data_IF_206190048032
#
_entry.id   IF_206190048032
#
_cell.length_a   1.000
_cell.length_b   1.000
_cell.length_c   1.000
_cell.angle_alpha   90.00
_cell.angle_beta   90.00
_cell.angle_gamma   90.00
#
_symmetry.space_group_name_H-M   'P 1'
#
loop_
_entity.id
_entity.type
_entity.pdbx_description
1 polymer ?
#
# COMPACT_ATOMS: atom_id res chain seq x y z
N UNK A 1 -9.48 -2.85 -21.65
CA UNK A 1 -8.18 -3.99 -21.38
C UNK A 1 -6.89 -3.43 -20.63
N UNK A 2 -7.12 -2.20 -21.06
CA UNK A 2 -5.37 -1.74 -19.99
C UNK A 2 -5.89 -1.69 -18.34
N UNK A 3 -6.79 -0.67 -18.07
CA UNK A 3 -7.46 -0.52 -16.61
C UNK A 3 -7.61 -1.90 -16.22
N UNK A 4 -8.09 -3.06 -16.63
CA UNK A 4 -8.37 -4.25 -16.23
C UNK A 4 -7.03 -4.87 -16.02
N UNK A 5 -5.89 -4.58 -16.63
CA UNK A 5 -4.76 -5.11 -16.17
C UNK A 5 -3.90 -4.51 -15.31
N UNK A 6 -4.49 -3.34 -15.11
CA UNK A 6 -3.58 -2.49 -14.28
C UNK A 6 -4.44 -2.95 -12.93
N UNK A 7 -5.72 -2.87 -13.04
CA UNK A 7 -5.97 -3.29 -11.71
C UNK A 7 -5.20 -4.47 -10.89
N UNK A 8 -5.93 -5.27 -11.69
CA UNK A 8 -4.76 -7.03 -11.37
C UNK A 8 -3.48 -6.82 -11.10
N UNK A 9 -2.39 -5.89 -11.84
CA UNK A 9 -1.52 -5.60 -11.36
C UNK A 9 -1.07 -5.09 -10.05
N UNK A 10 -1.93 -3.80 -9.48
CA UNK A 10 -2.53 -2.98 -8.47
C UNK A 10 -2.29 -4.20 -7.31
N UNK A 11 -3.64 -5.40 -7.43
CA UNK A 11 -4.03 -6.12 -6.58
C UNK A 11 -3.20 -7.18 -6.04
N UNK A 12 -2.00 -7.69 -7.04
CA UNK A 12 -0.74 -8.33 -6.84
C UNK A 12 -0.19 -7.49 -5.71
N UNK A 13 0.31 -6.29 -6.42
CA UNK A 13 1.47 -5.48 -5.35
C UNK A 13 0.52 -5.43 -4.06
N UNK A 14 -0.29 -4.91 -3.87
CA UNK A 14 -1.37 -4.94 -2.61
C UNK A 14 -1.21 -6.09 -1.64
N UNK A 15 -1.56 -7.07 -2.20
CA UNK A 15 -1.47 -8.48 -1.60
C UNK A 15 -0.06 -8.14 -1.29
N UNK A 16 0.99 -8.55 -1.29
CA UNK A 16 2.48 -8.61 -1.60
C UNK A 16 2.63 -7.65 -0.11
N UNK A 17 2.28 -5.94 -0.61
CA UNK A 17 2.07 -5.44 0.62
C UNK A 17 1.57 -5.64 1.95
N UNK A 18 0.37 -6.18 1.92
CA UNK A 18 -0.60 -6.91 3.22
C UNK A 18 0.18 -8.19 3.74
N UNK A 19 0.92 -8.73 2.96
CA UNK A 19 1.09 -9.78 3.32
C UNK A 19 2.70 -9.50 4.27
N UNK A 20 3.41 -8.45 4.10
CA UNK A 20 4.62 -8.25 4.72
C UNK A 20 4.44 -7.80 5.52
N UNK A 21 3.18 -6.46 6.33
CA UNK A 21 2.85 -6.21 7.28
C UNK A 21 2.81 -7.34 8.18
N UNK A 22 1.65 -8.52 7.46
CA UNK A 22 1.10 -9.62 8.86
C UNK A 22 2.29 -10.20 8.98
N UNK A 23 3.41 -10.39 8.21
CA UNK A 23 4.25 -11.32 8.22
C UNK A 23 5.53 -10.52 9.26
N UNK A 24 5.93 -9.71 9.21
CA UNK A 24 6.52 -8.40 10.06
C UNK A 24 5.62 -8.64 11.55
N UNK A 25 4.19 -8.58 11.52
CA UNK A 25 3.71 -8.40 12.54
C UNK A 25 3.91 -9.92 13.53
N UNK A 26 3.59 -10.92 12.80
CA UNK A 26 3.92 -12.52 12.94
C UNK A 26 5.05 -12.96 14.07
N UNK A 27 6.03 -12.24 13.44
CA UNK A 27 7.48 -12.41 13.48
C UNK A 27 7.99 -11.86 15.01
N UNK A 28 7.43 -10.16 15.07
CA UNK A 28 7.00 -9.66 15.89
C UNK A 28 6.17 -9.69 17.30
N UNK A 29 5.26 -10.86 17.20
CA UNK A 29 5.20 -11.87 18.24
C UNK A 29 3.06 -11.30 18.08
N UNK A 30 3.02 -11.46 17.04
CA UNK A 30 1.25 -10.84 17.05
C UNK A 30 1.04 -11.71 16.06
N UNK A 31 0.25 -12.84 16.41
CA UNK A 31 -0.23 -14.36 15.63
C UNK A 31 -1.77 -13.85 14.98
N UNK A 32 -2.30 -12.65 15.29
CA UNK A 32 -4.18 -11.98 15.14
C UNK A 32 -4.25 -12.60 12.96
N UNK A 33 -2.99 -12.16 12.50
CA UNK A 33 -3.12 -12.14 11.04
C UNK A 33 -3.15 -13.73 10.43
N UNK A 34 -2.49 -14.48 11.34
CA UNK A 34 -2.50 -15.81 11.50
C UNK A 34 -3.25 -16.49 11.23
N UNK A 35 -3.62 -16.38 12.38
CA UNK A 35 -5.63 -17.03 12.51
C UNK A 35 -6.65 -16.37 12.02
N UNK A 36 -6.44 -15.52 12.07
CA UNK A 36 -7.51 -14.76 10.73
C UNK A 36 -7.04 -15.55 9.36
N UNK A 37 -6.36 -16.15 9.38
CA UNK A 37 -6.18 -16.84 8.00
C UNK A 37 -5.61 -15.64 6.48
N UNK A 38 -5.13 -14.47 6.99
CA UNK A 38 -4.72 -13.49 6.45
C UNK A 38 -3.42 -13.33 5.72
N UNK A 39 -2.15 -14.32 6.85
CA UNK A 39 -1.05 -14.59 6.49
C UNK A 39 -0.52 -15.24 5.27
N UNK A 40 -1.04 -14.97 3.94
CA UNK A 40 -1.35 -15.45 2.67
C UNK A 40 -1.16 -14.61 1.70
N UNK A 41 -0.43 -15.58 0.39
CA UNK A 41 -0.30 -14.91 -1.09
C UNK A 41 -1.51 -14.78 -1.92
N UNK A 42 -2.42 -15.62 -0.80
CA UNK A 42 -3.61 -15.79 -2.01
C UNK A 42 -4.66 -14.31 -1.82
N UNK A 43 -4.42 -14.05 -3.41
CA UNK A 43 -5.42 -12.95 -3.59
C UNK A 43 -7.00 -12.74 -2.95
N UNK A 44 -7.39 -14.01 -3.04
CA UNK A 44 -8.60 -13.91 -2.85
C UNK A 44 -9.54 -13.45 -1.04
N UNK A 45 -8.17 -14.23 -0.42
CA UNK A 45 -8.06 -13.46 1.01
C UNK A 45 -8.14 -12.30 1.73
N UNK A 46 -7.63 -12.04 0.42
CA UNK A 46 -7.67 -10.09 0.91
C UNK A 46 -8.93 -9.60 0.06
N UNK A 47 -10.01 -9.81 -0.39
CA UNK A 47 -11.05 -9.52 -0.95
C UNK A 47 -12.28 -9.09 0.02
N UNK A 48 -12.30 -7.91 0.22
CA UNK A 48 -13.94 -7.19 0.99
C UNK A 48 -14.93 -7.52 -0.22
N UNK A 49 -15.73 -8.39 -0.13
CA UNK A 49 -16.81 -8.42 -1.02
C UNK A 49 -17.90 -7.31 -1.17
N UNK A 50 -17.87 -6.26 -0.24
CA UNK A 50 -18.10 -4.87 -0.48
C UNK A 50 -17.61 -3.93 -1.20
N UNK A 51 -16.24 -3.71 -0.42
CA UNK A 51 -15.42 -2.67 -1.04
C UNK A 51 -14.81 -3.25 -2.27
N UNK A 52 -15.00 -4.43 -2.74
CA UNK A 52 -13.88 -5.16 -3.98
C UNK A 52 -14.49 -5.04 -5.25
N UNK A 53 -15.92 -5.45 -4.69
CA UNK A 53 -16.66 -6.40 -5.94
C UNK A 53 -18.27 -4.67 -6.24
N UNK A 54 -19.07 -4.99 -4.64
CA UNK A 54 -20.54 -4.57 -4.44
C UNK A 54 -20.08 -2.48 -4.98
N UNK A 55 -19.28 -2.14 -4.10
CA UNK A 55 -18.89 -0.47 -4.42
C UNK A 55 -18.82 -0.02 -5.73
N UNK A 56 -17.48 -0.52 -6.45
CA UNK A 56 -17.25 -0.38 -7.68
C UNK A 56 -18.16 -0.86 -8.72
N UNK A 57 -19.02 -1.37 -8.44
CA UNK A 57 -20.33 -2.10 -9.46
C UNK A 57 -21.43 -0.44 -9.26
N UNK A 58 -21.93 -0.55 -7.77
CA UNK A 58 -22.19 0.55 -7.62
C UNK A 58 -22.42 1.58 -8.28
N UNK A 59 -20.64 2.05 -7.88
CA UNK A 59 -19.92 3.73 -8.67
C UNK A 59 -20.29 3.54 -10.37
N UNK A 60 -19.85 2.72 -10.71
CA UNK A 60 -19.89 2.08 -11.88
C UNK A 60 -21.66 2.54 -12.81
N UNK A 61 -22.41 1.59 -12.29
CA UNK A 61 -24.23 2.16 -12.43
C UNK A 61 -24.72 3.23 -12.26
N UNK A 62 -24.00 4.15 -11.30
CA UNK A 62 -24.23 5.01 -10.96
C UNK A 62 -23.41 6.55 -11.79
N UNK A 63 -22.57 6.02 -12.68
CA UNK A 63 -21.82 6.73 -13.57
C UNK A 63 -21.28 7.65 -12.78
N UNK A 64 -20.62 7.30 -11.55
CA UNK A 64 -19.79 8.33 -10.92
C UNK A 64 -18.46 8.45 -11.73
N UNK A 65 -17.74 9.92 -11.95
CA UNK A 65 -16.89 9.76 -12.57
C UNK A 65 -15.72 9.74 -11.58
N UNK A 66 -15.55 8.95 -10.79
CA UNK A 66 -14.75 8.08 -9.40
C UNK A 66 -15.30 7.03 -9.19
N UNK A 67 -14.26 5.84 -9.81
CA UNK A 67 -14.50 4.78 -9.01
C UNK A 67 -13.45 4.30 -8.31
N UNK A 68 -13.89 3.82 -6.67
CA UNK A 68 -13.10 3.52 -5.88
C UNK A 68 -13.50 2.27 -5.22
N UNK A 69 -11.95 1.73 -4.98
CA UNK A 69 -12.80 0.22 -3.38
C UNK A 69 -11.58 -0.15 -2.99
N UNK A 70 -11.50 -0.97 -2.12
CA UNK A 70 -10.45 -1.34 -1.07
C UNK A 70 -10.36 -2.61 -1.19
N UNK A 71 -9.13 -3.50 -1.14
CA UNK A 71 -8.77 -4.51 0.11
C UNK A 71 -9.43 -4.76 1.17
N UNK A 72 -9.56 -6.08 1.60
CA UNK A 72 -9.84 -6.02 3.11
C UNK A 72 -8.36 -6.29 3.56
N UNK A 73 -7.91 -5.04 4.34
CA UNK A 73 -6.56 -5.26 5.59
C UNK A 73 -6.20 -5.98 6.33
N UNK A 74 -4.80 -6.52 5.92
CA UNK A 74 -4.39 -7.69 7.01
C UNK A 74 -4.96 -7.15 8.49
N UNK A 75 -5.04 -7.91 9.70
CA UNK A 75 -5.68 -7.29 10.98
C UNK A 75 -4.20 -7.66 11.74
N UNK A 76 -4.15 -6.59 12.37
CA UNK A 76 -2.84 -5.97 13.60
C UNK A 76 -3.58 -5.78 14.66
N UNK A 77 -2.93 -7.10 15.76
CA UNK A 77 -2.83 -6.03 17.08
C UNK A 77 -2.07 -5.45 17.75
N UNK A 78 -1.92 -4.42 17.51
CA UNK A 78 -0.69 -3.44 18.13
C UNK A 78 -0.42 -3.79 19.68
N UNK A 79 -1.32 -4.53 20.02
CA UNK A 79 -1.08 -4.12 21.87
C UNK A 79 -0.21 -5.70 21.99
N UNK A 80 0.12 -6.92 20.57
CA UNK A 80 0.81 -7.94 21.07
C UNK A 80 2.30 -7.34 20.61
N UNK A 81 2.71 -6.25 20.11
CA UNK A 81 3.93 -5.81 19.80
C UNK A 81 4.85 -5.29 20.51
N UNK A 82 4.20 -5.03 21.85
CA UNK A 82 4.80 -4.67 23.00
C UNK A 82 5.76 -3.19 23.30
N UNK A 83 6.09 -2.95 22.07
CA UNK A 83 6.90 -1.94 21.81
C UNK A 83 5.85 -0.94 20.58
N UNK A 84 6.69 0.62 20.86
CA UNK A 84 6.03 1.45 19.43
C UNK A 84 7.60 1.32 18.57
N UNK A 85 8.26 1.11 18.60
CA UNK A 85 9.67 0.91 17.50
C UNK A 85 8.83 -0.66 16.46
N UNK A 86 8.32 -1.94 17.17
CA UNK A 86 7.62 -2.76 16.67
C UNK A 86 6.28 -1.98 15.48
N UNK A 87 5.81 -1.57 16.29
CA UNK A 87 4.69 -0.70 15.07
C UNK A 87 4.76 0.16 14.25
N UNK A 88 6.16 0.74 14.34
CA UNK A 88 6.91 1.19 13.06
C UNK A 88 7.68 0.57 12.09
N UNK A 89 8.19 -1.01 13.03
CA UNK A 89 8.67 -1.87 11.87
C UNK A 89 7.39 -2.33 10.86
N UNK A 90 6.16 -2.73 11.60
CA UNK A 90 5.05 -3.57 11.01
C UNK A 90 4.77 -2.60 9.54
N UNK A 91 4.56 -1.30 9.92
CA UNK A 91 4.26 0.01 9.10
C UNK A 91 5.11 0.18 8.03
N UNK A 92 6.75 -0.07 8.39
CA UNK A 92 7.41 -0.17 7.00
C UNK A 92 7.84 -1.67 6.33
N UNK A 93 7.53 -2.58 7.22
CA UNK A 93 7.20 -3.73 6.37
C UNK A 93 6.68 -3.62 4.69
N UNK A 94 5.42 -3.10 4.80
CA UNK A 94 4.23 -3.29 3.16
C UNK A 94 5.38 -2.56 1.90
N UNK A 95 5.81 -1.14 3.09
CA UNK A 95 6.24 -0.13 1.57
C UNK A 95 7.67 -0.88 0.70
N UNK A 96 8.58 -1.41 1.92
CA UNK A 96 10.17 -1.90 1.67
C UNK A 96 9.47 -3.37 0.90
N UNK A 97 8.47 -3.73 1.34
CA UNK A 97 8.40 -5.14 0.53
C UNK A 97 7.98 -5.01 -1.08
N UNK A 98 7.35 -3.61 -1.39
CA UNK A 98 6.83 -2.98 -2.64
C UNK A 98 8.11 -2.32 -3.34
N UNK A 99 9.44 -1.46 -2.50
CA UNK A 99 10.40 -1.32 -3.01
C UNK A 99 11.21 -2.38 -3.16
N UNK A 100 11.45 -3.63 -2.96
CA UNK A 100 12.01 -4.90 -3.18
C UNK A 100 11.39 -5.52 -4.16
N UNK A 101 10.01 -5.53 -4.68
CA UNK A 101 9.14 -5.89 -5.36
C UNK A 101 10.06 -5.22 -6.84
N UNK A 102 9.48 -3.17 -6.71
CA UNK A 102 9.97 -2.75 -7.76
C UNK A 102 11.35 -2.84 -8.27
N UNK A 103 12.56 -3.35 -7.70
CA UNK A 103 13.77 -3.48 -7.88
C UNK A 103 13.92 -4.51 -8.02
N UNK A 104 13.30 -5.75 -8.00
CA UNK A 104 13.21 -7.24 -8.65
C UNK A 104 12.54 -7.15 -9.97
N UNK A 105 11.42 -6.38 -10.15
CA UNK A 105 10.94 -5.79 -11.61
C UNK A 105 11.74 -4.91 -12.49
N UNK A 106 12.53 -4.60 -12.13
CA UNK A 106 13.31 -3.20 -12.82
C UNK A 106 14.62 -4.12 -13.62
N UNK A 107 14.92 -5.48 -12.57
CA UNK A 107 15.94 -6.27 -13.30
C UNK A 107 15.56 -7.10 -14.14
N UNK A 108 14.48 -7.28 -14.10
CA UNK A 108 13.55 -8.49 -15.09
C UNK A 108 13.36 -7.31 -16.75
N UNK A 109 13.02 -5.87 -16.28
CA UNK A 109 12.82 -5.14 -17.58
C UNK A 109 14.34 -5.08 -17.92
N UNK A 110 15.49 -4.95 -17.15
CA UNK A 110 16.93 -4.88 -18.06
C UNK A 110 17.20 -5.98 -18.51
N UNK A 111 17.35 -7.24 -18.10
CA UNK A 111 16.99 -8.72 -18.70
C UNK A 111 16.62 -8.91 -20.27
N UNK A 112 15.57 -7.72 -20.38
CA UNK A 112 15.46 -7.84 -22.26
C UNK A 112 14.72 -8.78 -22.88
N UNK A 113 14.14 -10.34 -21.63
CA UNK A 113 13.80 -11.28 -21.91
C UNK A 113 12.26 -11.64 -22.01
N UNK A 114 11.63 -10.19 -22.47
CA UNK A 114 10.04 -10.39 -22.37
C UNK A 114 9.94 -9.44 -24.03
N UNK A 115 8.57 -9.94 -24.24
CA UNK A 115 7.85 -8.94 -25.47
C UNK A 115 7.42 -7.95 -25.23
N UNK A 116 7.26 -6.85 -26.08
CA UNK A 116 6.48 -5.90 -26.11
C UNK A 116 5.39 -5.87 -24.26
N UNK A 117 4.48 -6.66 -24.69
CA UNK A 117 3.78 -6.59 -23.59
C UNK A 117 3.60 -7.21 -22.45
N UNK A 118 4.58 -8.28 -22.14
CA UNK A 118 5.59 -8.52 -21.07
C UNK A 118 6.07 -7.33 -20.51
N UNK A 119 6.79 -6.61 -20.94
CA UNK A 119 7.41 -4.84 -20.71
C UNK A 119 6.30 -4.23 -20.09
N UNK A 120 5.70 -4.03 -20.83
CA UNK A 120 4.73 -2.91 -20.67
C UNK A 120 3.84 -3.34 -19.21
N UNK A 121 3.42 -4.98 -18.79
CA UNK A 121 3.23 -5.39 -17.87
C UNK A 121 4.28 -5.06 -16.74
N UNK A 122 5.50 -5.45 -16.72
CA UNK A 122 6.66 -5.12 -16.09
C UNK A 122 6.76 -3.58 -15.14
N UNK A 123 6.62 -2.66 -16.47
CA UNK A 123 6.96 -1.26 -16.45
C UNK A 123 5.58 -1.27 -15.57
N UNK A 124 4.62 -1.31 -15.65
CA UNK A 124 3.10 -0.79 -14.65
C UNK A 124 3.34 -1.26 -13.28
N UNK A 125 4.15 -2.94 -13.34
CA UNK A 125 4.08 -3.54 -11.66
C UNK A 125 4.98 -3.03 -11.36
N UNK A 126 6.20 -2.20 -11.66
CA UNK A 126 7.34 -1.18 -11.42
C UNK A 126 6.60 -0.05 -10.93
N UNK A 127 5.69 0.19 -11.34
CA UNK A 127 5.41 1.38 -11.08
C UNK A 127 4.60 1.84 -9.85
N UNK A 128 3.49 0.68 -10.63
CA UNK A 128 2.42 0.37 -9.47
C UNK A 128 3.19 -0.04 -7.97
N UNK A 129 4.11 -0.64 -7.92
CA UNK A 129 5.26 -0.96 -6.26
C UNK A 129 5.47 0.30 -5.94
N UNK A 130 6.18 1.17 -6.80
CA UNK A 130 6.69 2.24 -6.20
C UNK A 130 5.87 3.40 -5.71
N UNK A 131 4.83 3.55 -6.82
CA UNK A 131 3.59 4.21 -5.91
C UNK A 131 3.44 4.33 -4.84
N UNK A 132 2.59 2.93 -4.75
CA UNK A 132 1.93 2.29 -3.52
C UNK A 132 3.46 2.07 -2.19
N UNK A 133 4.41 2.34 -2.56
CA UNK A 133 5.43 2.52 -1.43
C UNK A 133 5.30 3.63 -1.27
N UNK A 134 5.64 5.08 -1.73
CA UNK A 134 5.92 5.86 -1.72
C UNK A 134 4.29 6.90 -1.14
N UNK A 135 3.65 6.49 -1.25
CA UNK A 135 2.08 6.65 -1.20
C UNK A 135 1.87 6.15 0.49
N UNK A 136 2.09 5.31 0.87
CA UNK A 136 2.13 4.87 1.93
C UNK A 136 3.18 4.69 3.23
N UNK A 137 4.17 5.75 2.58
CA UNK A 137 5.54 6.26 3.15
C UNK A 137 4.89 7.56 4.35
N UNK A 138 3.92 8.56 3.61
CA UNK A 138 3.22 9.66 3.55
C UNK A 138 2.47 9.55 4.79
N UNK A 139 3.31 10.28 6.01
CA UNK A 139 3.16 10.59 7.49
C UNK A 139 1.36 10.48 7.87
N UNK A 140 0.71 10.23 6.91
CA UNK A 140 -0.76 10.97 7.50
C UNK A 140 -1.66 9.47 7.56
N UNK A 141 -2.79 9.55 8.86
CA UNK A 141 -3.62 8.35 8.46
C UNK A 141 -4.63 8.27 7.71
N UNK A 142 -5.05 6.65 6.89
CA UNK A 142 -4.53 5.73 7.55
C UNK A 142 -3.38 5.08 6.72
N UNK A 143 -2.40 6.04 6.32
CA UNK A 143 -1.82 5.17 5.92
C UNK A 143 -0.32 4.86 6.74
N UNK A 144 0.38 3.54 6.31
CA UNK A 144 1.52 3.19 6.81
C UNK A 144 2.49 4.30 7.43
N UNK A 145 2.95 5.37 6.55
CA UNK A 145 4.00 6.39 7.37
C UNK A 145 3.45 6.96 8.50
N UNK A 146 1.92 7.08 9.16
CA UNK A 146 1.33 7.27 10.19
C UNK A 146 1.77 6.44 11.53
N UNK A 147 1.86 4.85 11.59
CA UNK A 147 2.28 4.27 12.31
C UNK A 147 3.82 3.85 12.44
N UNK A 148 4.59 4.73 11.26
CA UNK A 148 6.46 5.04 11.32
C UNK A 148 6.40 5.74 12.13
N UNK A 149 5.71 6.97 12.04
CA UNK A 149 5.53 8.46 12.95
C UNK A 149 5.22 8.13 14.26
N UNK A 150 4.15 7.53 14.55
CA UNK A 150 4.05 6.67 15.87
C UNK A 150 5.17 6.25 16.96
N UNK A 151 5.53 5.56 16.13
CA UNK A 151 6.75 4.70 16.36
C UNK A 151 7.98 5.63 17.15
N UNK A 152 8.09 6.45 16.18
CA UNK A 152 9.27 7.49 15.89
C UNK A 152 8.75 8.71 17.16
N UNK A 153 7.90 9.16 17.47
CA UNK A 153 7.01 10.33 17.97
C UNK A 153 7.33 10.46 19.59
N UNK A 154 7.92 11.55 19.78
CA UNK A 154 7.84 11.68 21.56
C UNK A 154 6.37 11.87 22.25
N UNK A 155 6.71 11.38 23.10
CA UNK A 155 5.77 10.84 24.33
C UNK A 155 4.50 11.91 24.22
N UNK A 156 4.76 13.37 24.70
CA UNK A 156 3.98 14.32 24.34
C UNK A 156 2.91 14.77 23.62
N UNK A 157 3.94 14.07 22.22
CA UNK A 157 3.02 14.90 21.09
C UNK A 157 1.83 13.43 20.27
N UNK A 158 2.36 12.30 20.92
CA UNK A 158 0.76 10.85 20.70
C UNK A 158 -0.53 11.51 20.86
N UNK A 159 -0.95 11.92 21.83
CA UNK A 159 -1.87 12.54 22.34
C UNK A 159 -2.53 13.75 21.62
N UNK A 160 -2.00 14.31 20.86
CA UNK A 160 -2.03 14.69 19.41
C UNK A 160 -2.34 14.12 17.86
N UNK A 161 -1.34 13.68 17.61
CA UNK A 161 -1.68 12.78 16.50
C UNK A 161 -2.37 11.96 16.55
N UNK A 162 -3.14 11.14 17.71
CA UNK A 162 -4.32 10.12 17.68
C UNK A 162 -5.62 10.78 17.77
N UNK A 163 -5.60 12.08 18.28
CA UNK A 163 -6.74 13.03 17.75
C UNK A 163 -6.67 13.55 16.33
N UNK A 164 -5.85 13.40 15.29
CA UNK A 164 -5.41 13.81 14.25
C UNK A 164 -6.29 12.56 13.32
N UNK A 165 -5.64 11.75 13.96
CA UNK A 165 -6.31 10.20 13.20
C UNK A 165 -7.77 10.08 13.16
N UNK A 166 -8.17 10.73 13.85
CA UNK A 166 -10.32 10.44 13.34
C UNK A 166 -10.56 11.73 12.52
N UNK A 167 -9.69 12.02 12.12
CA UNK A 167 -9.78 13.51 10.97
C UNK A 167 -8.87 12.29 9.32
N UNK A 168 -7.88 11.89 9.79
CA UNK A 168 -7.48 11.26 8.83
C UNK A 168 -7.83 10.98 7.13
N UNK A 169 -8.83 10.24 7.30
CA UNK A 169 -9.52 10.33 6.64
C UNK A 169 -10.08 11.29 5.36
N UNK A 170 -10.37 11.82 5.84
CA UNK A 170 -11.26 13.31 5.94
C UNK A 170 -9.44 14.19 4.65
N UNK A 171 -8.75 14.30 5.55
CA UNK A 171 -7.45 14.99 5.28
C UNK A 171 -6.63 14.10 4.17
N UNK A 172 -7.01 13.27 4.15
CA UNK A 172 -6.60 12.23 2.90
C UNK A 172 -7.53 12.69 1.38
N UNK A 173 -8.65 12.29 1.16
CA UNK A 173 -9.62 12.09 0.52
C UNK A 173 -9.54 14.04 0.08
N UNK A 174 -9.36 15.15 0.81
CA UNK A 174 -8.95 16.33 0.68
C UNK A 174 -7.89 16.48 -0.07
N UNK A 175 -6.46 16.30 0.32
CA UNK A 175 -5.43 16.39 -0.13
C UNK A 175 -5.38 15.49 -1.52
N UNK A 176 -6.34 14.39 -1.85
CA UNK A 176 -6.06 14.24 -3.24
C UNK A 176 -6.97 14.72 -4.46
N UNK A 177 -8.19 15.29 -3.48
CA UNK A 177 -9.17 15.93 -4.53
C UNK A 177 -8.25 17.45 -4.65
N UNK A 178 -7.07 17.94 -3.93
CA UNK A 178 -6.37 19.50 -4.53
C UNK A 178 -5.01 19.26 -5.15
N UNK A 179 -5.35 17.60 -5.47
CA UNK A 179 -4.20 16.97 -6.47
C UNK A 179 -2.68 17.12 -5.99
N UNK A 180 -2.23 17.45 -4.63
CA UNK A 180 -1.52 17.74 -3.95
C UNK A 180 -0.61 16.19 -3.73
N UNK A 181 -1.27 15.03 -3.56
CA UNK A 181 -0.31 13.99 -3.59
C UNK A 181 0.35 13.93 -5.19
N UNK A 182 -0.26 14.53 -5.97
CA UNK A 182 0.18 13.89 -7.78
C UNK A 182 1.67 14.85 -7.83
N UNK A 183 1.36 16.06 -7.15
CA UNK A 183 2.36 16.78 -6.93
C UNK A 183 3.28 16.62 -6.24
N UNK A 184 3.31 15.48 -5.37
CA UNK A 184 4.55 15.15 -3.73
C UNK A 184 5.04 13.58 -4.26
N UNK A 185 4.03 13.06 -5.25
CA UNK A 185 4.41 11.68 -5.54
C UNK A 185 4.94 11.61 -6.50
N UNK A 186 4.73 11.95 -7.73
CA UNK A 186 5.12 11.84 -8.93
C UNK A 186 6.46 12.30 -9.02
N UNK A 187 7.28 13.45 -8.55
CA UNK A 187 8.51 13.82 -8.50
C UNK A 187 9.54 12.28 -8.00
N UNK A 188 9.09 12.09 -6.97
CA UNK A 188 9.97 10.94 -5.98
C UNK A 188 10.01 9.72 -7.27
N UNK A 189 8.74 9.17 -7.57
CA UNK A 189 8.48 7.86 -8.21
C UNK A 189 9.35 8.09 -9.49
N UNK A 190 9.13 9.23 -10.20
CA UNK A 190 10.02 9.10 -11.27
C UNK A 190 11.00 9.50 -10.69
N UNK A 191 11.79 9.92 -10.23
CA UNK A 191 13.21 9.32 -9.59
C UNK A 191 13.49 8.30 -9.44
N UNK A 192 13.43 7.62 -8.64
CA UNK A 192 13.65 6.17 -8.51
C UNK A 192 13.14 5.33 -9.56
N UNK A 193 12.54 5.45 -10.79
CA UNK A 193 12.10 5.22 -12.17
C UNK A 193 13.70 5.12 -12.77
N UNK A 194 13.71 6.56 -12.71
CA UNK A 194 15.37 6.76 -13.37
C UNK A 194 16.44 6.56 -12.33
N UNK A 195 16.65 6.39 -11.52
CA UNK A 195 17.43 5.64 -10.63
C UNK A 195 17.40 4.13 -10.75
N UNK A 196 16.43 3.47 -10.87
CA UNK A 196 15.88 2.04 -11.32
C UNK A 196 16.73 1.58 -12.75
N UNK A 197 16.89 3.17 -13.35
CA UNK A 197 17.38 2.51 -14.95
C UNK A 197 16.22 2.14 -15.90
N UNK A 198 14.19 2.47 -15.64
CA UNK A 198 13.95 1.66 -16.76
C UNK A 198 13.28 3.34 -17.01
#
# INVERSE_FOLDING_TARGET
MTIFISLLVFYVAVVIHEFAHGWCAYKLGDPTAKYAGRLTLNPLAHIDPFGTIVLPLMLIMMRSPFIFGWAKPVPINFRNLGNRGNIALVGLAGPLANFAMAFLGSLLIKANIFNNTGLYILQLFVTLNLVLAVFNLFPLPPLDGSRILLGILPQGLIKYFVAIERYGFIILFGLIWLGLFDFIIWPIVKSLIVILGI
#
